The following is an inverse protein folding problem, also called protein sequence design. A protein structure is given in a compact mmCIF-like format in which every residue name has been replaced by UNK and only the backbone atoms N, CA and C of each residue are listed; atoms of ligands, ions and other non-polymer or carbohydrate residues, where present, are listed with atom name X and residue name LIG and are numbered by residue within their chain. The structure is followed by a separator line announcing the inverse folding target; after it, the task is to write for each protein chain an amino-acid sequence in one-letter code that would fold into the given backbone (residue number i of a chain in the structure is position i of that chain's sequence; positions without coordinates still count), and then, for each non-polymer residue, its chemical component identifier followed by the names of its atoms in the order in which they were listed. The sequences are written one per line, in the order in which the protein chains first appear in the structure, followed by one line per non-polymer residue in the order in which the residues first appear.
data_IF_618534396680
#
_entry.id   IF_618534396680
#
_cell.length_a   1.000
_cell.length_b   1.000
_cell.length_c   1.000
_cell.angle_alpha   90.00
_cell.angle_beta   90.00
_cell.angle_gamma   90.00
#
_symmetry.space_group_name_H-M   'P 1'
#
loop_
_entity.id
_entity.type
_entity.pdbx_description
1 polymer ?
#
# COMPACT_ATOMS: atom_id res chain seq x y z
N UNK A 1 -7.54 0.16 10.19
CA UNK A 1 -6.45 -0.24 9.69
C UNK A 1 -6.38 1.18 8.53
N UNK A 2 -5.21 1.33 8.16
CA UNK A 2 -4.71 2.81 7.27
C UNK A 2 -3.14 2.28 6.64
N UNK A 3 -3.23 2.21 5.77
CA UNK A 3 -2.23 2.04 4.85
C UNK A 3 -1.46 3.47 4.39
N UNK A 4 -0.14 4.14 4.44
CA UNK A 4 0.16 4.96 2.91
C UNK A 4 1.05 4.08 2.56
N UNK A 5 1.07 4.02 1.02
CA UNK A 5 1.89 3.43 0.20
C UNK A 5 2.51 4.45 -0.94
N UNK A 6 4.09 4.21 -0.81
CA UNK A 6 4.87 5.21 -1.85
C UNK A 6 5.01 4.03 -2.68
N UNK A 7 4.76 4.60 -4.02
CA UNK A 7 5.23 4.07 -5.45
C UNK A 7 5.56 5.02 -6.03
N UNK A 8 6.62 5.06 -7.01
CA UNK A 8 7.86 5.92 -7.96
C UNK A 8 7.76 7.48 -7.43
N UNK A 9 8.05 7.60 -5.97
CA UNK A 9 7.81 8.50 -5.00
C UNK A 9 6.20 9.54 -5.13
N UNK A 10 5.37 8.89 -5.88
CA UNK A 10 4.03 9.20 -4.93
C UNK A 10 3.36 8.39 -3.75
N UNK A 11 3.02 9.31 -3.24
CA UNK A 11 2.04 8.83 -1.86
C UNK A 11 0.29 8.28 -2.33
N UNK A 12 -0.19 7.79 -1.42
CA UNK A 12 -1.35 6.89 -1.49
C UNK A 12 -1.70 6.42 -0.35
N UNK A 13 -2.48 7.05 0.04
CA UNK A 13 -3.46 6.56 1.08
C UNK A 13 -4.55 6.06 0.81
N UNK A 14 -4.44 4.51 1.78
CA UNK A 14 -5.37 3.10 1.44
C UNK A 14 -6.31 2.99 2.69
N UNK A 15 -7.28 2.80 2.33
CA UNK A 15 -8.71 2.55 3.03
C UNK A 15 -8.54 0.82 2.91
N UNK A 16 -9.20 0.02 4.00
CA UNK A 16 -9.62 -1.48 3.83
C UNK A 16 -10.73 -1.89 3.04
N UNK A 17 -9.82 -2.68 1.95
CA UNK A 17 -11.35 -2.76 0.77
C UNK A 17 -10.27 -1.96 -0.23
N UNK A 18 -9.51 -1.08 -0.63
CA UNK A 18 -8.33 -0.30 -1.70
C UNK A 18 -7.69 -1.50 -2.02
N UNK A 19 -8.05 -1.14 -3.79
CA UNK A 19 -6.61 -1.91 -4.05
C UNK A 19 -5.70 -0.53 -5.26
N UNK A 20 -4.75 -1.22 -5.10
CA UNK A 20 -4.04 -0.47 -5.89
C UNK A 20 -2.79 -1.18 -6.81
N UNK A 21 -2.41 -1.07 -8.19
CA UNK A 21 -1.71 -1.39 -9.12
C UNK A 21 -0.28 -1.13 -8.58
N UNK A 22 1.01 -1.72 -8.64
CA UNK A 22 2.14 -1.99 -8.89
C UNK A 22 3.15 -2.25 -9.85
N UNK A 23 3.35 -1.01 -10.36
CA UNK A 23 4.56 -1.87 -11.94
C UNK A 23 5.14 -2.78 -11.71
N UNK A 24 5.99 -2.96 -12.47
CA UNK A 24 6.59 -4.43 -12.53
C UNK A 24 8.16 -3.76 -12.43
N UNK A 25 8.63 -3.86 -10.99
CA UNK A 25 10.37 -3.19 -10.70
C UNK A 25 10.16 -2.14 -10.06
N UNK A 26 8.65 -1.37 -10.04
CA UNK A 26 8.80 -0.23 -9.48
C UNK A 26 8.91 0.09 -7.85
N UNK A 27 10.28 0.76 -7.56
CA UNK A 27 10.16 1.01 -6.23
C UNK A 27 9.37 1.23 -5.21
N UNK A 28 8.58 0.32 -4.35
CA UNK A 28 7.65 0.44 -3.21
C UNK A 28 7.71 0.40 -1.95
N UNK A 29 7.29 1.55 -1.16
CA UNK A 29 6.86 0.94 0.60
C UNK A 29 5.64 1.26 1.38
N UNK A 30 5.30 0.30 1.52
CA UNK A 30 3.93 0.29 2.67
C UNK A 30 4.52 0.66 3.96
N UNK A 31 2.96 1.56 4.47
CA UNK A 31 3.36 2.16 6.03
C UNK A 31 1.80 1.82 7.05
N UNK A 32 1.98 1.13 8.04
CA UNK A 32 0.41 1.34 8.86
C UNK A 32 0.84 3.04 9.66
N UNK A 33 -0.50 3.54 8.83
CA UNK A 33 -0.84 4.85 9.60
C UNK A 33 -1.81 4.98 10.84
N UNK A 34 -2.59 3.68 11.02
CA UNK A 34 -3.22 3.34 11.60
C UNK A 34 -2.86 3.13 13.43
N UNK A 35 -3.22 3.42 14.22
CA UNK A 35 -2.75 3.28 15.97
C UNK A 35 -3.30 1.59 16.25
N UNK A 36 -3.59 0.72 15.42
CA UNK A 36 -3.62 -0.86 15.19
C UNK A 36 -2.99 -1.90 14.47
N UNK A 37 -3.37 -2.98 13.84
CA UNK A 37 -2.84 -3.80 13.49
C UNK A 37 -3.59 -3.63 12.16
N UNK A 38 -2.98 -3.45 11.06
CA UNK A 38 -3.62 -3.32 9.68
C UNK A 38 -3.15 -4.70 8.65
N UNK A 39 -3.83 -5.09 7.73
CA UNK A 39 -3.81 -6.16 7.12
C UNK A 39 -3.62 -6.44 5.77
N UNK A 40 -2.88 -6.49 5.04
CA UNK A 40 -2.82 -5.95 3.54
C UNK A 40 -2.66 -7.66 2.66
N UNK A 41 -3.50 -7.35 1.70
CA UNK A 41 -3.46 -8.97 0.64
C UNK A 41 -2.92 -8.29 -0.21
N UNK A 42 -1.86 -9.35 -1.24
CA UNK A 42 -0.73 -8.77 -2.20
C UNK A 42 -0.98 -10.22 -2.87
N UNK A 43 -0.69 -9.60 -4.17
CA UNK A 43 -0.19 -10.85 -5.25
C UNK A 43 0.79 -10.56 -6.40
N UNK A 44 1.45 -11.03 -7.11
CA UNK A 44 1.88 -10.89 -8.50
C UNK A 44 1.31 -11.88 -9.41
N UNK A 45 1.61 -11.33 -10.88
CA UNK A 45 1.05 -11.85 -12.23
C UNK A 45 2.15 -12.48 -12.31
#
# INVERSE_FOLDING_TARGET
GQLELVVSNEKIELDPGNEVFIPAKALHSVINIHEGVSRWLFGYN
#
